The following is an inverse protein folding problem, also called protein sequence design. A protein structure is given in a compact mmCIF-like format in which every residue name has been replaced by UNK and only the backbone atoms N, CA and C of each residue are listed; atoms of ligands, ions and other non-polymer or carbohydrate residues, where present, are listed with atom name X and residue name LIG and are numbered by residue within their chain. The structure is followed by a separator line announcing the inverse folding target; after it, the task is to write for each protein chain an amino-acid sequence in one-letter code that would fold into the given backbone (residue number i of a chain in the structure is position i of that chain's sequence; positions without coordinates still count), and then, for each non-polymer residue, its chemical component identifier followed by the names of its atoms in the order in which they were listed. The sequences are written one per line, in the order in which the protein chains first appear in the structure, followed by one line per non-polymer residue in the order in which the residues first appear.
data_IF_492742330032
#
_entry.id   IF_492742330032
#
_cell.length_a   1.000
_cell.length_b   1.000
_cell.length_c   1.000
_cell.angle_alpha   90.00
_cell.angle_beta   90.00
_cell.angle_gamma   90.00
#
_symmetry.space_group_name_H-M   'P 1'
#
loop_
_entity.id
_entity.type
_entity.pdbx_description
1 polymer ?
#
# COMPACT_ATOMS: atom_id res chain seq x y z
N UNK A 1 19.52 21.59 7.58
CA UNK A 1 19.63 20.34 6.78
C UNK A 1 17.95 20.07 6.87
N UNK A 2 17.32 19.59 5.59
CA UNK A 2 16.18 19.23 5.53
C UNK A 2 15.93 17.61 6.53
N UNK A 3 14.48 17.68 7.42
CA UNK A 3 13.95 16.72 7.99
C UNK A 3 14.29 15.68 6.64
N UNK A 4 14.60 14.27 7.26
CA UNK A 4 14.22 13.13 5.84
C UNK A 4 13.01 12.89 5.52
N UNK A 5 12.33 12.44 4.84
CA UNK A 5 11.29 12.18 4.39
C UNK A 5 10.80 11.33 5.11
N UNK A 6 9.32 11.00 5.86
CA UNK A 6 9.09 9.62 6.09
C UNK A 6 8.19 9.01 4.74
N UNK A 7 8.63 8.21 4.39
CA UNK A 7 7.82 7.39 3.46
C UNK A 7 7.89 5.82 3.08
N UNK A 8 6.93 5.16 2.86
CA UNK A 8 7.21 3.38 2.21
C UNK A 8 6.74 3.37 0.76
N UNK A 9 7.59 2.74 0.39
CA UNK A 9 7.81 2.44 -0.72
C UNK A 9 7.12 1.32 -0.78
N UNK A 10 7.43 0.61 -0.90
CA UNK A 10 6.09 -0.65 -1.30
C UNK A 10 5.30 -1.42 0.01
N UNK A 11 4.58 -2.22 -0.49
CA UNK A 11 3.79 -3.32 0.67
C UNK A 11 3.33 -4.37 -0.07
N UNK A 12 3.99 -5.38 0.40
CA UNK A 12 3.11 -7.05 0.93
C UNK A 12 1.97 -7.09 1.45
N UNK A 13 1.04 -7.23 0.96
CA UNK A 13 -0.25 -7.77 1.24
C UNK A 13 -0.89 -9.51 1.42
N UNK A 14 -0.61 -9.62 2.52
CA UNK A 14 -1.21 -11.27 2.85
C UNK A 14 -2.38 -11.48 3.28
N UNK A 15 -3.39 -12.33 2.47
CA UNK A 15 -4.79 -12.35 2.48
C UNK A 15 -4.63 -13.76 3.79
N UNK A 16 -5.22 -13.61 5.25
CA UNK A 16 -5.28 -14.42 5.80
C UNK A 16 -6.59 -15.17 6.03
N UNK A 17 -7.91 -14.35 5.37
CA UNK A 17 -9.63 -15.06 5.35
C UNK A 17 -9.13 -16.20 4.32
N UNK A 18 -10.51 -16.62 4.31
CA UNK A 18 -11.16 -18.29 4.10
C UNK A 18 -11.46 -17.89 2.51
N UNK A 19 -11.63 -16.58 2.17
CA UNK A 19 -12.06 -15.86 0.78
C UNK A 19 -11.49 -15.42 0.21
N UNK A 20 -11.50 -14.79 -1.26
CA UNK A 20 -10.68 -13.72 -1.86
C UNK A 20 -10.32 -12.44 -1.51
N UNK A 21 -10.08 -11.39 -1.53
CA UNK A 21 -10.46 -9.98 -0.89
C UNK A 21 -9.66 -9.28 -2.02
N UNK A 22 -10.39 -8.04 -2.49
CA UNK A 22 -10.15 -6.89 -3.28
C UNK A 22 -9.23 -5.87 -2.55
N UNK A 23 -7.71 -5.84 -3.00
CA UNK A 23 -6.83 -5.02 -2.03
C UNK A 23 -7.02 -3.82 -3.02
N UNK A 24 -6.64 -2.26 -2.56
CA UNK A 24 -6.53 -1.08 -3.40
C UNK A 24 -5.31 -1.04 -2.73
N UNK A 25 -4.11 -0.20 -3.15
CA UNK A 25 -3.33 0.48 -2.77
C UNK A 25 -3.40 1.69 -3.27
N UNK A 26 -2.99 2.60 -2.31
CA UNK A 26 -3.13 4.42 -3.16
C UNK A 26 -1.82 4.93 -2.65
N UNK A 27 -0.99 5.67 -4.27
CA UNK A 27 0.31 5.80 -3.86
C UNK A 27 0.27 7.55 -4.22
N UNK A 28 0.82 8.21 -3.28
CA UNK A 28 0.69 9.73 -3.71
C UNK A 28 1.64 10.29 -4.58
N UNK A 29 1.09 10.82 -5.75
CA UNK A 29 1.30 11.46 -6.61
C UNK A 29 1.97 13.00 -6.37
N UNK A 30 2.56 13.47 -5.67
CA UNK A 30 3.12 15.05 -5.23
C UNK A 30 3.10 15.74 -6.90
N UNK A 31 3.49 14.55 -7.64
CA UNK A 31 3.72 15.60 -9.17
C UNK A 31 2.47 16.31 -9.68
N UNK A 32 1.63 15.29 -9.89
CA UNK A 32 0.31 16.03 -10.42
C UNK A 32 -1.06 16.09 -9.62
N UNK A 33 -0.56 16.28 -8.46
CA UNK A 33 -1.91 16.16 -7.29
C UNK A 33 -3.10 15.27 -7.75
N UNK A 34 -2.74 13.82 -8.79
CA UNK A 34 -3.64 12.73 -8.45
C UNK A 34 -3.35 11.69 -8.22
N UNK A 35 -3.90 10.96 -6.97
CA UNK A 35 -3.88 9.94 -6.41
C UNK A 35 -3.37 8.56 -7.29
N UNK A 36 -2.12 7.90 -7.16
CA UNK A 36 -1.95 6.94 -8.43
C UNK A 36 -2.91 5.28 -7.55
N UNK A 37 -3.80 4.69 -7.77
CA UNK A 37 -4.64 3.43 -7.68
C UNK A 37 -3.96 2.16 -8.34
N UNK A 38 -3.98 1.21 -7.41
CA UNK A 38 -3.60 -0.08 -7.83
C UNK A 38 -4.10 -1.43 -7.30
N UNK A 39 -5.28 -2.02 -8.03
CA UNK A 39 -5.71 -3.09 -7.18
C UNK A 39 -5.85 -4.48 -7.47
N UNK A 40 -5.51 -5.43 -6.66
CA UNK A 40 -5.31 -6.85 -6.88
C UNK A 40 -6.56 -7.10 -6.40
N UNK A 41 -6.21 -9.01 -6.55
CA UNK A 41 -7.65 -9.94 -6.02
C UNK A 41 -6.78 -10.93 -5.28
N UNK A 42 -6.79 -10.49 -3.89
CA UNK A 42 -5.81 -11.77 -3.68
C UNK A 42 -6.70 -13.68 -2.92
N UNK A 43 -6.15 -13.87 -3.79
CA UNK A 43 -6.64 -15.19 -3.14
C UNK A 43 -6.42 -15.94 -1.66
N UNK A 44 -7.13 -16.45 -0.81
CA UNK A 44 -6.89 -17.25 0.45
C UNK A 44 -5.54 -17.51 1.02
N UNK A 45 -4.91 -17.68 1.69
CA UNK A 45 -3.99 -17.64 1.92
C UNK A 45 -2.82 -16.93 0.79
N UNK A 46 -2.41 -16.57 0.39
CA UNK A 46 -1.82 -15.70 -1.35
C UNK A 46 -1.32 -14.63 -0.57
N UNK A 47 -0.35 -14.03 -0.90
CA UNK A 47 -0.11 -12.82 -0.89
C UNK A 47 0.74 -11.93 -2.14
N UNK A 48 0.25 -10.98 -2.81
CA UNK A 48 0.94 -9.99 -3.30
C UNK A 48 1.80 -8.68 -3.14
N UNK A 49 2.48 -8.32 -4.11
CA UNK A 49 3.75 -7.39 -3.60
C UNK A 49 3.29 -6.35 -4.83
N UNK A 50 2.77 -4.92 -3.95
CA UNK A 50 2.56 -3.84 -4.71
C UNK A 50 3.24 -3.14 -4.62
N UNK A 51 4.35 -3.33 -5.84
CA UNK A 51 6.14 -2.50 -6.16
C UNK A 51 5.71 -1.22 -6.09
N UNK A 52 6.44 -0.32 -5.71
CA UNK A 52 7.01 1.27 -5.51
C UNK A 52 6.76 1.94 -6.73
N UNK A 53 5.72 2.77 -7.40
CA UNK A 53 5.69 3.87 -8.54
C UNK A 53 6.81 4.73 -8.36
N UNK A 54 7.54 4.47 -9.68
CA UNK A 54 8.51 5.32 -9.98
C UNK A 54 7.55 6.75 -10.59
N UNK A 55 8.04 8.14 -10.63
CA UNK A 55 7.89 9.23 -11.27
C UNK A 55 8.37 9.73 -11.53
N UNK A 56 8.23 10.21 -13.36
CA UNK A 56 9.16 10.75 -14.05
C UNK A 56 8.72 12.38 -14.07
N UNK A 57 9.70 13.02 -13.18
CA UNK A 57 9.98 14.57 -12.68
C UNK A 57 11.09 15.32 -13.41
N UNK A 58 11.27 14.89 -14.90
CA UNK A 58 11.68 15.46 -15.88
C UNK A 58 13.45 15.07 -16.27
N UNK A 59 14.19 15.72 -15.38
CA UNK A 59 15.49 15.88 -14.73
C UNK A 59 16.05 15.01 -13.77
N UNK A 60 15.24 14.13 -13.38
CA UNK A 60 15.31 13.44 -11.87
C UNK A 60 13.64 12.12 -11.45
N UNK A 61 14.11 11.27 -11.03
CA UNK A 61 13.21 10.19 -10.73
C UNK A 61 12.59 10.34 -9.27
N UNK A 62 11.43 10.20 -8.60
CA UNK A 62 10.72 10.53 -7.60
C UNK A 62 10.36 9.30 -7.51
N UNK A 63 9.71 8.24 -5.95
CA UNK A 63 8.69 7.34 -5.76
C UNK A 63 7.61 7.73 -4.91
N UNK A 64 6.80 7.57 -5.39
CA UNK A 64 5.45 8.16 -5.02
C UNK A 64 5.22 6.93 -3.57
N UNK A 65 5.30 7.57 -2.40
CA UNK A 65 4.83 6.85 -1.34
C UNK A 65 3.21 6.16 -1.07
N UNK A 66 3.39 4.68 -0.87
CA UNK A 66 2.08 4.23 -0.07
C UNK A 66 1.31 4.98 0.56
N UNK A 67 0.47 5.50 0.49
CA UNK A 67 -0.16 6.50 1.06
C UNK A 67 -1.33 5.90 1.94
N UNK A 68 -2.55 4.61 1.37
CA UNK A 68 -3.24 3.87 1.89
C UNK A 68 -3.60 2.66 1.82
N UNK A 69 -3.45 1.69 1.95
CA UNK A 69 -3.42 0.33 1.95
C UNK A 69 -5.18 -0.32 2.20
N UNK A 70 -6.26 -0.09 1.45
CA UNK A 70 -7.47 -0.83 1.54
C UNK A 70 -8.08 -1.97 0.97
N UNK A 71 -9.49 -2.55 1.82
CA UNK A 71 -9.45 -3.88 1.04
C UNK A 71 -11.03 -3.84 1.25
N UNK A 72 -11.70 -4.79 0.69
CA UNK A 72 -13.08 -4.60 0.30
C UNK A 72 -13.10 -6.21 0.64
N UNK A 73 -14.35 -6.41 1.61
CA UNK A 73 -14.89 -7.61 1.57
C UNK A 73 -16.22 -7.74 2.05
N UNK A 74 -16.74 -8.49 1.79
CA UNK A 74 -18.19 -8.64 1.91
C UNK A 74 -18.89 -6.69 1.50
N UNK A 75 -19.61 -6.47 2.26
CA UNK A 75 -20.25 -5.07 3.01
C UNK A 75 -19.16 -4.22 3.54
N UNK A 76 -18.39 -4.23 3.96
CA UNK A 76 -16.99 -3.86 4.84
C UNK A 76 -16.24 -3.27 4.15
N UNK A 77 -15.36 -2.27 4.56
CA UNK A 77 -14.22 -1.58 3.84
C UNK A 77 -13.68 -1.26 4.98
N UNK A 78 -12.47 -1.38 5.02
CA UNK A 78 -11.07 -1.48 6.01
C UNK A 78 -9.91 -0.87 5.31
N UNK A 79 -9.24 0.26 6.10
CA UNK A 79 -8.42 0.76 5.38
C UNK A 79 -7.37 0.78 6.23
N UNK A 80 -6.22 1.11 6.32
CA UNK A 80 -4.41 1.07 7.01
C UNK A 80 -3.62 2.38 6.05
N UNK A 81 -3.59 3.52 6.82
CA UNK A 81 -2.57 4.26 6.34
C UNK A 81 -1.02 4.52 7.45
N UNK A 82 -0.25 3.55 6.68
CA UNK A 82 0.97 2.83 6.93
C UNK A 82 2.08 4.74 7.75
N UNK A 83 2.12 4.56 8.92
CA UNK A 83 2.72 5.34 9.26
C UNK A 83 4.34 4.67 9.84
N UNK A 84 5.48 5.53 9.22
CA UNK A 84 6.75 5.10 9.04
C UNK A 84 7.62 5.89 9.28
N UNK A 85 8.79 5.49 9.97
CA UNK A 85 10.28 7.28 9.95
C UNK A 85 10.87 6.49 9.60
N UNK A 86 11.31 7.70 9.10
CA UNK A 86 11.99 7.53 7.65
C UNK A 86 11.85 7.03 5.94
N UNK A 87 12.65 6.40 5.47
CA UNK A 87 12.70 6.42 4.11
C UNK A 87 12.68 4.34 4.17
N UNK A 88 11.54 4.11 4.52
CA UNK A 88 10.80 2.22 4.47
C UNK A 88 10.65 1.55 3.22
N UNK A 89 11.28 0.80 2.93
CA UNK A 89 11.61 -0.09 1.44
C UNK A 89 10.15 -1.15 1.44
N UNK A 90 10.01 -1.24 2.40
CA UNK A 90 8.68 -2.28 2.08
C UNK A 90 7.91 -2.60 4.01
N UNK A 91 6.68 -2.80 3.82
CA UNK A 91 5.74 -3.39 5.36
C UNK A 91 5.36 -4.53 4.35
N UNK A 92 5.13 -5.61 5.13
CA UNK A 92 4.15 -6.85 4.93
C UNK A 92 2.85 -5.94 5.87
N UNK A 93 1.68 -6.74 5.30
CA UNK A 93 0.45 -5.99 6.07
C UNK A 93 -0.30 -7.35 5.90
N UNK A 94 -0.68 -7.77 6.75
CA UNK A 94 -1.73 -8.83 6.69
C UNK A 94 -3.45 -8.76 6.73
N UNK A 95 -4.20 -9.02 5.70
CA UNK A 95 -5.63 -8.82 5.88
C UNK A 95 -5.98 -10.22 6.93
N UNK A 96 -6.69 -10.06 8.22
CA UNK A 96 -6.70 -10.69 9.14
C UNK A 96 -8.31 -11.68 8.86
N UNK A 97 -8.07 -12.33 9.62
CA UNK A 97 -9.55 -13.57 9.64
C UNK A 97 -10.97 -13.05 9.91
N UNK A 98 -10.77 -11.94 10.38
CA UNK A 98 -11.93 -10.76 10.40
C UNK A 98 -12.03 -9.75 9.55
N UNK A 99 -11.16 -9.22 8.33
CA UNK A 99 -10.93 -8.30 6.99
C UNK A 99 -10.35 -7.18 7.87
N UNK A 100 -9.66 -7.17 8.85
CA UNK A 100 -9.07 -6.11 8.86
C UNK A 100 -7.04 -5.81 8.64
N UNK A 101 -7.10 -4.57 8.88
CA UNK A 101 -5.37 -4.59 8.37
C UNK A 101 -4.57 -4.95 9.97
N UNK A 102 -3.72 -5.37 9.79
CA UNK A 102 -2.55 -5.41 10.58
C UNK A 102 -0.79 -5.01 9.53
N UNK A 103 -0.51 -4.56 10.33
CA UNK A 103 1.43 -3.96 10.18
C UNK A 103 1.88 -5.45 10.63
N UNK A 104 2.56 -6.23 9.97
CA UNK A 104 3.50 -7.91 10.64
C UNK A 104 4.80 -7.49 10.82
#
# INVERSE_FOLDING_TARGET
MAPAPNRLDSVNVQNSMSVPVNVTVVFDNHKDKVELQEEHEISPGCNYHFQEKILDMGSWTAIAPVKKVSVVHGNGSHYLEPSVSGVTKKIDVNVTSDGQLAIV
#
